data_IF_887716046653
#
_entry.id   IF_887716046653
#
_cell.length_a   1.000
_cell.length_b   1.000
_cell.length_c   1.000
_cell.angle_alpha   90.00
_cell.angle_beta   90.00
_cell.angle_gamma   90.00
#
_symmetry.space_group_name_H-M   'P 1'
#
loop_
_entity.id
_entity.type
_entity.pdbx_description
1 polymer ?
#
# COMPACT_ATOMS: atom_id res chain seq x y z
N UNK A 1 17.08 6.40 -16.38
CA UNK A 1 15.68 6.20 -17.09
C UNK A 1 15.48 6.15 -15.32
N UNK A 2 14.15 6.84 -15.90
CA UNK A 2 13.31 7.19 -14.46
C UNK A 2 12.26 6.54 -14.68
N UNK A 3 11.91 5.52 -13.68
CA UNK A 3 10.40 4.55 -13.83
C UNK A 3 9.58 5.35 -12.78
N UNK A 4 8.41 5.41 -13.24
CA UNK A 4 7.66 5.66 -12.76
C UNK A 4 6.34 3.94 -12.73
N UNK A 5 5.75 3.79 -11.45
CA UNK A 5 4.79 3.20 -11.21
C UNK A 5 3.55 3.88 -10.40
N UNK A 6 2.67 3.65 -11.19
CA UNK A 6 1.21 4.47 -10.84
C UNK A 6 0.52 2.89 -10.04
N UNK A 7 0.32 2.70 -9.04
CA UNK A 7 -0.66 1.74 -8.15
C UNK A 7 -1.96 2.76 -7.31
N UNK A 8 -2.27 4.01 -8.18
CA UNK A 8 -3.36 4.59 -6.74
C UNK A 8 -4.55 3.69 -7.54
N UNK A 9 -5.64 3.71 -6.22
CA UNK A 9 -6.84 3.55 -6.29
C UNK A 9 -7.14 1.87 -6.22
N UNK A 10 -5.85 0.87 -5.85
CA UNK A 10 -5.73 -0.55 -5.74
C UNK A 10 -6.01 -0.87 -4.42
N UNK A 11 -7.09 -0.73 -3.36
CA UNK A 11 -7.40 -1.16 -2.61
C UNK A 11 -6.40 -1.90 -1.74
N UNK A 12 -4.74 -1.39 -1.79
CA UNK A 12 -3.38 -2.53 -1.55
C UNK A 12 -3.67 -2.36 0.03
N UNK A 13 -4.10 -2.14 0.72
CA UNK A 13 -4.37 -2.55 2.12
C UNK A 13 -3.02 -2.15 3.02
N UNK A 14 -3.58 -2.69 4.32
CA UNK A 14 -2.03 -2.37 5.11
C UNK A 14 -1.10 -3.92 4.86
N UNK A 15 -1.66 -4.64 4.55
CA UNK A 15 -0.63 -6.00 4.13
C UNK A 15 0.21 -5.62 2.86
N UNK A 16 -0.93 -5.14 1.69
CA UNK A 16 -0.56 -4.56 0.69
C UNK A 16 0.96 -3.55 0.14
N UNK A 17 0.93 -2.73 1.76
CA UNK A 17 1.58 -1.57 1.27
C UNK A 17 2.86 -1.98 2.69
N UNK A 18 3.13 -3.10 3.00
CA UNK A 18 4.01 -3.80 3.82
C UNK A 18 5.01 -4.40 2.69
N UNK A 19 4.17 -5.09 1.78
CA UNK A 19 4.97 -6.01 0.60
C UNK A 19 5.50 -5.02 -0.29
N UNK A 20 4.68 -3.99 -0.85
CA UNK A 20 5.71 -2.77 -1.46
C UNK A 20 6.91 -2.82 -0.78
N UNK A 21 6.46 -1.79 0.55
CA UNK A 21 7.90 -1.41 1.39
C UNK A 21 9.03 -2.23 1.27
N UNK A 22 8.99 -3.34 1.54
CA UNK A 22 9.34 -4.82 1.15
C UNK A 22 10.43 -4.97 -0.26
N UNK A 23 9.72 -4.74 -0.81
CA UNK A 23 10.10 -4.62 -2.43
C UNK A 23 10.76 -3.50 -3.06
N UNK A 24 10.49 -2.25 -2.03
CA UNK A 24 11.27 -0.80 -2.75
C UNK A 24 12.81 -1.30 -2.10
N UNK A 25 13.05 -1.51 -0.56
CA UNK A 25 14.15 -2.05 -0.28
C UNK A 25 15.47 -2.05 -0.80
N UNK A 26 14.91 -2.95 -2.34
CA UNK A 26 15.95 -3.79 -3.13
C UNK A 26 15.99 -2.59 -4.10
N UNK A 27 15.09 -2.04 -4.79
CA UNK A 27 14.59 -0.94 -5.93
C UNK A 27 15.41 0.24 -6.43
N UNK A 28 16.74 -0.06 -7.21
CA UNK A 28 17.25 0.73 -7.34
C UNK A 28 16.92 2.09 -8.92
N UNK A 29 15.97 1.32 -9.70
CA UNK A 29 15.55 1.90 -10.86
C UNK A 29 14.27 2.55 -10.94
N UNK A 30 13.01 2.44 -9.89
CA UNK A 30 12.19 2.98 -9.52
C UNK A 30 12.44 4.49 -8.97
N UNK A 31 12.00 5.90 -9.60
CA UNK A 31 12.12 6.97 -8.79
C UNK A 31 10.46 7.91 -8.77
N UNK A 32 9.92 6.84 -9.25
CA UNK A 32 8.47 7.93 -8.55
C UNK A 32 7.48 6.93 -8.41
N UNK A 33 6.64 6.86 -7.08
CA UNK A 33 6.03 5.87 -6.95
C UNK A 33 4.54 6.45 -6.90
N UNK A 34 3.05 6.40 -7.21
CA UNK A 34 1.91 6.74 -7.15
C UNK A 34 1.46 5.53 -5.92
N UNK A 35 0.36 5.99 -5.16
CA UNK A 35 0.34 5.02 -3.93
C UNK A 35 -1.47 5.94 -3.75
N UNK A 36 -1.66 6.94 -4.20
CA UNK A 36 -3.23 8.15 -3.56
C UNK A 36 -4.18 6.82 -4.11
N UNK A 37 -5.25 7.06 -3.00
CA UNK A 37 -6.57 6.56 -3.51
C UNK A 37 -6.28 4.99 -2.73
N UNK A 38 -5.36 4.68 -2.05
CA UNK A 38 -5.08 3.29 -1.31
C UNK A 38 -5.86 3.47 -0.21
N UNK A 39 -6.60 2.58 0.17
CA UNK A 39 -7.11 2.32 1.48
C UNK A 39 -5.61 1.54 2.37
N UNK A 40 -5.15 2.50 3.48
CA UNK A 40 -4.40 2.01 4.49
C UNK A 40 -5.19 1.33 5.90
N UNK A 41 -6.24 1.69 5.93
CA UNK A 41 -7.39 1.59 7.16
C UNK A 41 -7.64 -0.03 6.78
N UNK A 42 -7.13 -0.83 8.01
CA UNK A 42 -7.61 -1.75 8.34
C UNK A 42 -8.84 -1.29 9.00
N UNK A 43 -10.06 -1.65 8.66
CA UNK A 43 -11.54 -1.58 9.51
C UNK A 43 -10.77 -2.07 10.84
N UNK A 44 -10.80 -1.39 11.51
CA UNK A 44 -11.06 -2.04 12.79
C UNK A 44 -12.22 -2.93 12.95
N UNK A 45 -11.58 -4.09 13.70
CA UNK A 45 -12.53 -5.42 13.79
C UNK A 45 -13.78 -5.23 15.03
N UNK A 46 -14.69 -4.07 14.45
CA UNK A 46 -15.72 -3.57 15.84
C UNK A 46 -16.95 -4.76 15.24
N UNK A 47 -16.15 -5.92 14.95
CA UNK A 47 -17.02 -7.35 15.08
C UNK A 47 -17.34 -7.25 17.15
N UNK A 48 -18.56 -6.18 16.78
CA UNK A 48 -19.68 -6.62 18.48
C UNK A 48 -18.95 -6.45 19.76
N UNK A 49 -18.51 -5.60 20.26
CA UNK A 49 -19.03 -5.79 21.75
C UNK A 49 -20.30 -6.58 22.44
N UNK A 50 -19.80 -7.94 22.22
CA UNK A 50 -21.33 -8.53 22.77
C UNK A 50 -21.44 -7.51 24.51
N UNK A 51 -22.97 -7.09 24.61
CA UNK A 51 -22.88 -7.10 25.85
C UNK A 51 -23.38 -7.97 27.21
#
# INVERSE_FOLDING_TARGET
>A
TQTTLDLGANQIGAEGAQHIANALNNNKTLTTLDLRGNQTKDEFDEATVDY
#
